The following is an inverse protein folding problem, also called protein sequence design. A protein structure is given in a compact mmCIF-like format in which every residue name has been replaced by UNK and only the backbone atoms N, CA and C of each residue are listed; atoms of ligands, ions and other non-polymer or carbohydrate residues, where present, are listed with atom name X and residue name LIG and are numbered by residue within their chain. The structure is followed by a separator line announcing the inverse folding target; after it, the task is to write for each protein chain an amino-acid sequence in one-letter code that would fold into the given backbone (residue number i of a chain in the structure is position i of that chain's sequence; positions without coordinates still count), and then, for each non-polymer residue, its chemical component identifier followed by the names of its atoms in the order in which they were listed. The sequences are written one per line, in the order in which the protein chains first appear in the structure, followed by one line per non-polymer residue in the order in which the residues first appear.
data_IF_755186965636
#
_entry.id   IF_755186965636
#
_cell.length_a   1.000
_cell.length_b   1.000
_cell.length_c   1.000
_cell.angle_alpha   90.00
_cell.angle_beta   90.00
_cell.angle_gamma   90.00
#
_symmetry.space_group_name_H-M   'P 1'
#
loop_
_entity.id
_entity.type
_entity.pdbx_description
1 polymer ?
#
# COMPACT_ATOMS: atom_id res chain seq x y z
N UNK A 1 50.75 4.55 15.04
CA UNK A 1 49.93 3.54 15.23
C UNK A 1 48.72 3.04 15.61
N UNK A 2 48.15 4.10 16.72
CA UNK A 2 47.25 4.06 17.60
C UNK A 2 46.04 5.18 16.83
N UNK A 3 46.21 5.47 16.27
CA UNK A 3 45.37 6.76 15.45
C UNK A 3 44.81 5.74 13.83
N UNK A 4 45.45 5.04 13.56
CA UNK A 4 44.76 4.02 12.14
C UNK A 4 44.04 3.10 12.73
N UNK A 5 43.57 2.74 14.04
CA UNK A 5 42.70 2.02 14.45
C UNK A 5 41.35 2.60 14.72
N UNK A 6 41.66 3.51 15.48
CA UNK A 6 40.37 4.94 15.70
C UNK A 6 39.49 5.02 14.77
N UNK A 7 40.74 5.29 13.32
CA UNK A 7 39.55 5.31 12.69
C UNK A 7 39.06 4.37 11.95
N UNK A 8 39.20 3.64 11.81
CA UNK A 8 38.97 2.36 11.34
C UNK A 8 37.39 1.87 12.14
N UNK A 9 37.47 1.95 13.26
CA UNK A 9 35.76 1.69 14.06
C UNK A 9 35.35 2.61 13.76
N UNK A 10 34.93 3.81 13.57
CA UNK A 10 34.19 5.04 13.37
C UNK A 10 33.90 4.90 11.73
N UNK A 11 34.26 4.33 10.61
CA UNK A 11 34.35 4.48 9.56
C UNK A 11 32.92 2.70 9.67
N UNK A 12 33.31 1.64 10.57
CA UNK A 12 32.59 1.12 10.43
C UNK A 12 31.07 0.70 11.54
N UNK A 13 31.16 1.68 12.50
CA UNK A 13 30.17 2.16 13.10
C UNK A 13 29.06 2.97 11.85
N UNK A 14 29.19 3.38 11.01
CA UNK A 14 28.89 4.51 9.79
C UNK A 14 27.95 4.02 9.21
N UNK A 15 28.86 2.83 8.44
CA UNK A 15 28.63 2.00 7.36
C UNK A 15 27.38 0.98 8.40
N UNK A 16 26.87 0.17 9.38
CA UNK A 16 26.01 -0.10 9.98
C UNK A 16 24.61 0.74 10.05
N UNK A 17 24.81 2.12 10.16
CA UNK A 17 23.50 2.69 10.49
C UNK A 17 22.61 2.56 9.03
N UNK A 18 23.62 2.86 7.55
CA UNK A 18 23.00 2.76 6.38
C UNK A 18 21.72 1.60 5.69
N UNK A 19 21.57 0.93 6.87
CA UNK A 19 20.22 -0.11 6.48
C UNK A 19 19.00 1.13 6.62
N UNK A 20 18.79 1.54 5.73
CA UNK A 20 17.97 2.98 5.32
C UNK A 20 16.24 1.89 5.23
N UNK A 21 15.51 2.32 5.72
CA UNK A 21 14.29 2.23 5.91
C UNK A 21 13.69 2.73 4.40
N UNK A 22 13.49 2.13 3.38
CA UNK A 22 13.14 2.53 2.07
C UNK A 22 12.11 3.59 2.37
N UNK A 23 12.44 4.79 2.13
CA UNK A 23 11.70 5.91 1.67
C UNK A 23 10.94 6.31 0.77
N UNK A 24 9.41 6.00 0.76
CA UNK A 24 8.63 6.31 -0.15
C UNK A 24 8.36 8.20 -0.03
N UNK A 25 8.41 8.39 -1.74
CA UNK A 25 7.59 9.92 -1.43
C UNK A 25 6.67 10.40 -0.71
N UNK A 26 5.66 9.42 -0.90
CA UNK A 26 4.01 10.17 -0.25
C UNK A 26 3.52 9.18 1.01
N UNK A 27 2.57 9.42 1.46
CA UNK A 27 1.76 8.22 2.27
C UNK A 27 0.80 7.24 1.97
N UNK A 28 0.36 7.92 0.59
CA UNK A 28 0.06 6.58 -0.11
C UNK A 28 0.57 5.95 -0.97
N UNK A 29 1.62 6.37 -1.42
CA UNK A 29 3.03 5.49 -2.23
C UNK A 29 3.64 4.29 -0.88
N UNK A 30 3.52 4.79 0.10
CA UNK A 30 4.23 3.91 1.66
C UNK A 30 3.15 2.87 1.45
N UNK A 31 1.67 3.11 1.78
CA UNK A 31 0.96 2.11 1.95
C UNK A 31 0.70 1.42 1.27
N UNK A 32 0.59 1.81 -0.56
CA UNK A 32 0.30 1.23 -1.32
C UNK A 32 1.40 -0.35 -1.07
N UNK A 33 2.76 0.43 -1.33
CA UNK A 33 4.06 -0.44 -1.49
C UNK A 33 4.17 -1.53 -0.06
N UNK A 34 4.00 -1.15 0.97
CA UNK A 34 4.13 -1.72 2.52
C UNK A 34 3.31 -2.04 3.38
N UNK A 35 2.11 -1.55 3.10
CA UNK A 35 1.02 -1.88 4.02
C UNK A 35 0.80 -0.85 5.37
N UNK A 36 1.85 -0.12 4.90
CA UNK A 36 2.25 0.80 6.78
C UNK A 36 2.10 2.20 5.98
N UNK A 37 1.15 3.50 7.25
CA UNK A 37 1.21 4.74 6.70
C UNK A 37 3.14 5.16 7.05
N UNK A 38 3.06 6.12 7.22
CA UNK A 38 4.13 6.98 7.14
C UNK A 38 5.24 7.15 9.15
N UNK A 39 3.89 6.67 9.39
CA UNK A 39 3.80 6.13 11.14
C UNK A 39 4.75 5.07 11.40
N UNK A 40 4.34 4.31 10.93
CA UNK A 40 4.91 3.09 10.23
C UNK A 40 4.27 1.95 10.75
N UNK A 41 2.71 1.99 11.29
CA UNK A 41 1.82 1.81 11.44
C UNK A 41 1.15 0.46 10.56
N UNK A 42 1.01 -0.50 10.87
CA UNK A 42 0.40 -1.81 10.06
C UNK A 42 -1.04 -1.69 9.47
N UNK A 43 -1.51 -1.36 8.03
CA UNK A 43 -2.62 -1.26 8.22
C UNK A 43 -3.20 -2.43 7.68
N UNK A 44 -2.84 -3.38 7.40
CA UNK A 44 -3.63 -4.78 7.61
C UNK A 44 -3.85 -5.37 9.10
N UNK A 45 -4.83 -6.14 9.26
CA UNK A 45 -5.33 -6.90 9.91
C UNK A 45 -4.86 -8.17 9.29
N UNK A 46 -4.00 -8.93 9.68
CA UNK A 46 -3.78 -10.25 9.67
C UNK A 46 -4.46 -11.21 10.52
N UNK A 47 -5.23 -10.82 11.42
CA UNK A 47 -5.75 -11.67 11.94
C UNK A 47 -6.97 -11.78 11.79
N UNK A 48 -7.82 -10.96 10.94
CA UNK A 48 -9.51 -10.45 10.44
C UNK A 48 -9.00 -10.75 9.06
N UNK A 49 -8.17 -10.52 8.38
CA UNK A 49 -7.90 -11.27 7.15
C UNK A 49 -7.88 -12.89 6.52
N UNK A 50 -8.34 -13.31 5.86
CA UNK A 50 -8.09 -15.02 5.42
C UNK A 50 -7.32 -14.93 4.60
N UNK A 51 -6.10 -14.25 3.69
CA UNK A 51 -5.37 -14.22 3.21
C UNK A 51 -4.29 -13.33 3.97
N UNK A 52 -3.27 -14.65 4.34
CA UNK A 52 -2.38 -14.26 5.34
C UNK A 52 -1.05 -13.78 4.51
N UNK A 53 -0.75 -14.06 3.43
CA UNK A 53 0.48 -13.75 2.80
C UNK A 53 0.48 -12.26 2.22
N UNK A 54 -0.53 -11.60 2.35
CA UNK A 54 -0.79 -10.31 1.66
C UNK A 54 -0.44 -9.43 2.45
N UNK A 55 0.49 -8.94 2.33
CA UNK A 55 1.44 -7.32 3.35
C UNK A 55 1.14 -5.78 2.62
N UNK A 56 1.04 -5.88 1.19
CA UNK A 56 0.29 -4.75 0.90
C UNK A 56 -0.45 -4.94 -0.29
N UNK A 57 -0.72 -3.69 -0.76
CA UNK A 57 -1.49 -3.58 -1.89
C UNK A 57 -0.38 -4.33 -3.10
N UNK A 58 0.93 -3.56 -3.06
CA UNK A 58 1.71 -4.20 -4.08
C UNK A 58 1.56 -5.41 -4.40
N UNK A 59 1.51 -6.31 -3.17
CA UNK A 59 1.71 -7.98 -3.27
C UNK A 59 0.98 -8.46 -4.01
N UNK A 60 -0.41 -7.75 -4.74
CA UNK A 60 -1.31 -8.80 -5.39
C UNK A 60 -0.74 -8.02 -6.94
N UNK A 61 -1.17 -6.79 -6.49
CA UNK A 61 -1.47 -5.99 -7.66
C UNK A 61 -0.57 -5.35 -8.61
N UNK A 62 0.97 -5.80 -8.16
CA UNK A 62 2.31 -5.07 -8.58
C UNK A 62 2.23 -3.43 -8.66
N UNK A 63 3.80 -3.54 -8.81
CA UNK A 63 4.48 -2.25 -9.04
C UNK A 63 3.93 -1.00 -9.38
N UNK A 64 3.08 -1.22 -10.50
CA UNK A 64 2.08 -0.56 -11.30
C UNK A 64 0.53 -0.62 -11.33
N UNK A 65 -0.07 -1.55 -10.11
CA UNK A 65 -1.51 -1.53 -9.73
C UNK A 65 -2.44 -2.47 -11.00
N UNK A 66 -1.33 -2.90 -12.21
CA UNK A 66 -2.23 -4.07 -13.03
C UNK A 66 -1.48 -5.17 -13.23
N UNK A 67 -0.67 -5.86 -12.16
CA UNK A 67 -0.36 -7.18 -12.67
C UNK A 67 -1.39 -8.47 -12.26
N UNK A 68 -2.64 -7.86 -12.58
CA UNK A 68 -3.68 -8.96 -11.94
C UNK A 68 -4.51 -8.81 -13.16
N UNK A 69 -4.21 -8.96 -14.68
CA UNK A 69 -4.64 -8.69 -15.93
C UNK A 69 -6.42 -8.75 -15.82
N UNK A 70 -6.92 -9.63 -14.73
CA UNK A 70 -8.58 -9.04 -14.70
C UNK A 70 -8.74 -7.82 -13.80
N UNK A 71 -8.04 -7.25 -12.76
CA UNK A 71 -8.31 -6.22 -12.29
C UNK A 71 -6.98 -5.43 -11.82
N UNK A 72 -6.90 -4.32 -12.55
CA UNK A 72 -6.16 -3.00 -12.03
C UNK A 72 -6.74 -2.70 -11.20
N UNK A 73 -5.85 -1.76 -10.17
CA UNK A 73 -6.16 -0.71 -9.38
C UNK A 73 -5.99 0.51 -9.73
N UNK A 74 -5.19 0.56 -10.81
CA UNK A 74 -5.28 2.29 -11.33
C UNK A 74 -6.52 2.69 -11.45
N UNK A 75 -6.62 3.91 -10.93
CA UNK A 75 -7.73 5.02 -10.86
C UNK A 75 -8.48 5.18 -12.04
N UNK A 76 -7.65 5.04 -13.42
CA UNK A 76 -8.05 5.13 -14.75
C UNK A 76 -8.84 4.11 -14.94
N UNK A 77 -8.34 2.80 -14.34
CA UNK A 77 -9.26 0.88 -14.84
C UNK A 77 -10.30 1.35 -13.94
N UNK A 78 -10.49 1.97 -12.90
CA UNK A 78 -11.77 1.46 -11.42
C UNK A 78 -12.62 2.67 -11.90
N UNK A 79 -12.33 3.94 -12.28
CA UNK A 79 -13.78 4.85 -13.04
C UNK A 79 -14.18 4.89 -14.30
N UNK A 80 -13.61 3.41 -14.98
CA UNK A 80 -14.06 3.85 -16.25
C UNK A 80 -15.26 2.60 -16.52
N UNK A 81 -15.99 3.45 -16.51
CA UNK A 81 -17.60 2.75 -16.86
C UNK A 81 -17.37 1.52 -17.76
N UNK A 82 -17.25 1.29 -18.91
CA UNK A 82 -16.43 0.25 -19.39
C UNK A 82 -15.99 -1.18 -18.85
N UNK A 83 -15.71 -1.14 -17.77
CA UNK A 83 -15.02 -1.99 -16.49
C UNK A 83 -16.15 -1.83 -15.89
N UNK A 84 -16.85 -1.35 -15.05
CA UNK A 84 -17.68 -1.37 -14.34
C UNK A 84 -19.39 -1.12 -14.21
N UNK A 85 -20.10 -1.41 -13.82
CA UNK A 85 -21.39 -1.12 -14.40
C UNK A 85 -22.08 0.02 -13.21
N UNK A 86 -21.41 -0.03 -12.38
CA UNK A 86 -20.86 1.32 -11.47
C UNK A 86 -19.40 1.48 -11.22
N UNK A 87 -18.96 2.54 -11.95
CA UNK A 87 -17.59 3.14 -11.52
C UNK A 87 -16.93 3.46 -10.42
N UNK A 88 -15.76 3.01 -9.98
CA UNK A 88 -15.50 3.71 -8.61
C UNK A 88 -15.63 5.14 -8.31
N UNK A 89 -16.09 5.79 -7.34
CA UNK A 89 -15.60 6.60 -7.21
C UNK A 89 -14.72 7.03 -5.93
N UNK A 90 -14.38 8.55 -4.95
CA UNK A 90 -13.59 7.87 -4.30
C UNK A 90 -13.99 7.27 -2.87
N UNK A 91 -15.44 7.75 -2.60
CA UNK A 91 -16.14 7.06 -1.78
C UNK A 91 -16.36 5.80 -1.82
N UNK A 92 -16.84 5.21 -2.62
CA UNK A 92 -16.90 3.58 -3.12
C UNK A 92 -15.96 2.78 -3.25
N UNK A 93 -14.64 3.37 -3.21
CA UNK A 93 -12.95 3.07 -3.07
C UNK A 93 -13.18 2.99 -1.69
N UNK A 94 -13.20 4.01 -0.70
CA UNK A 94 -13.29 3.77 0.99
C UNK A 94 -14.07 2.99 1.55
N UNK A 95 -15.91 2.42 0.72
CA UNK A 95 -16.54 1.22 1.10
C UNK A 95 -15.98 0.66 0.50
N UNK A 96 -15.45 -0.15 0.02
CA UNK A 96 -14.86 -0.89 -0.48
C UNK A 96 -13.64 -1.65 0.75
N UNK A 97 -12.64 -0.47 0.75
CA UNK A 97 -11.51 -1.09 2.02
C UNK A 97 -12.09 -1.35 2.99
N UNK A 98 -13.43 -0.88 3.45
CA UNK A 98 -14.06 -0.61 4.92
C UNK A 98 -15.00 -1.79 5.17
N UNK A 99 -15.33 -2.40 3.92
CA UNK A 99 -16.34 -3.43 3.93
C UNK A 99 -16.51 -4.64 2.52
N UNK A 100 -15.69 -4.38 2.37
CA UNK A 100 -15.13 -5.40 1.21
C UNK A 100 -16.32 -5.45 0.22
N UNK A 101 -16.82 -4.16 -0.30
CA UNK A 101 -18.06 -4.05 -1.24
C UNK A 101 -17.55 -3.84 -2.24
N UNK A 102 -17.89 -4.02 -3.38
CA UNK A 102 -17.52 -3.80 -4.71
C UNK A 102 -18.53 -2.73 -5.03
N UNK A 103 -18.15 -1.51 -6.10
CA UNK A 103 -18.79 -0.07 -6.38
C UNK A 103 -20.28 -0.38 -6.92
N UNK A 104 -20.83 -1.96 -7.42
CA UNK A 104 -21.68 -1.91 -7.20
C UNK A 104 -22.90 -2.57 -5.90
N UNK A 105 -22.26 -2.56 -5.03
CA UNK A 105 -23.07 -2.72 -3.47
C UNK A 105 -22.25 -4.21 -2.97
N UNK A 106 -22.27 -4.97 -4.45
CA UNK A 106 -22.15 -6.61 -4.12
C UNK A 106 -20.73 -7.56 -3.37
N UNK A 107 -20.62 -8.09 -2.66
CA UNK A 107 -19.47 -8.47 -1.89
C UNK A 107 -18.59 -8.68 -3.11
N UNK A 108 -16.67 -8.13 -2.48
CA UNK A 108 -16.31 -8.62 -3.17
C UNK A 108 -15.43 -9.91 -3.13
N UNK A 109 -15.21 -9.83 -1.79
CA UNK A 109 -14.94 -11.60 -1.25
C UNK A 109 -13.58 -11.71 -1.09
N UNK A 110 -12.68 -10.00 -0.81
CA UNK A 110 -11.03 -10.29 -1.36
C UNK A 110 -10.44 -11.34 -0.10
N UNK A 111 -10.75 -10.89 1.10
CA UNK A 111 -10.19 -11.89 2.06
C UNK A 111 -8.80 -11.05 2.70
N UNK A 112 -8.91 -9.62 2.39
CA UNK A 112 -8.48 -8.95 3.45
C UNK A 112 -8.65 -7.80 3.76
N UNK A 113 -8.58 -7.44 4.93
CA UNK A 113 -9.14 -6.51 6.16
C UNK A 113 -8.11 -5.31 6.14
N UNK A 114 -8.58 -4.18 6.02
CA UNK A 114 -7.45 -3.32 6.51
C UNK A 114 -8.30 -2.08 7.56
N UNK A 115 -7.91 -1.37 7.98
CA UNK A 115 -7.86 -0.65 9.48
C UNK A 115 -6.93 1.02 8.81
N UNK A 116 -7.36 1.77 8.07
CA UNK A 116 -6.81 2.52 7.81
C UNK A 116 -7.98 4.15 8.00
N UNK A 117 -7.18 4.50 8.62
CA UNK A 117 -7.83 6.11 8.80
C UNK A 117 -8.54 6.76 7.37
N UNK A 118 -9.69 7.88 7.80
CA UNK A 118 -9.61 8.79 6.48
C UNK A 118 -8.73 8.98 5.94
N UNK A 119 -7.38 9.65 6.35
CA UNK A 119 -6.41 10.91 5.24
C UNK A 119 -5.67 9.22 5.04
N UNK A 120 -5.72 7.80 5.38
CA UNK A 120 -4.46 7.12 5.08
C UNK A 120 -5.69 6.83 3.52
N UNK A 121 -6.58 6.65 3.50
CA UNK A 121 -7.58 6.07 2.40
C UNK A 121 -7.57 7.01 1.25
N UNK A 122 -7.31 8.63 2.12
CA UNK A 122 -7.56 9.54 1.32
C UNK A 122 -6.31 9.57 0.25
N UNK A 123 -5.16 9.12 1.10
CA UNK A 123 -3.76 9.30 0.50
C UNK A 123 -3.42 8.03 -0.37
N UNK A 124 -3.64 7.10 -0.15
CA UNK A 124 -3.31 5.71 -0.93
C UNK A 124 -4.34 5.89 -2.09
N UNK A 125 -6.10 6.58 -2.29
CA UNK A 125 -6.54 6.88 -3.64
C UNK A 125 -6.05 7.88 -4.25
N UNK A 126 -5.53 9.05 -3.76
CA UNK A 126 -4.26 9.85 -4.16
C UNK A 126 -3.10 9.30 -5.00
N UNK A 127 -2.55 8.29 -4.45
CA UNK A 127 -1.61 7.41 -4.89
C UNK A 127 -1.89 6.79 -6.27
N UNK A 128 -3.28 6.11 -6.26
CA UNK A 128 -3.82 5.36 -7.18
C UNK A 128 -4.05 6.01 -8.64
N UNK A 129 -4.27 7.59 -8.99
CA UNK A 129 -4.58 8.19 -9.48
C UNK A 129 -2.97 8.33 -10.27
N UNK A 130 -1.99 8.44 -10.07
CA UNK A 130 -1.01 8.71 -9.80
C UNK A 130 0.24 7.11 -10.66
N UNK A 131 -0.71 6.45 -11.17
CA UNK A 131 -0.37 4.82 -11.45
C UNK A 131 -1.05 4.70 -12.65
#
# INVERSE_FOLDING_TARGET
MKNIITCFWIVAVILVLSCGKKIYSTNGETIYRTGKNLQGEKLLDKTASRIKIANSCQTCHGKHGDAMKTVSIKFSYLSDSANFSTAYTESLFFRFLDHDLKSNGTIANIGVIWKMNEQDKKDLFNYLKTL
#
